data_IF_601632226506
#
_entry.id   IF_601632226506
#
_cell.length_a   1.000
_cell.length_b   1.000
_cell.length_c   1.000
_cell.angle_alpha   90.00
_cell.angle_beta   90.00
_cell.angle_gamma   90.00
#
_symmetry.space_group_name_H-M   'P 1'
#
loop_
_entity.id
_entity.type
_entity.pdbx_description
1 polymer ?
#
# COMPACT_ATOMS: atom_id res chain seq x y z
N UNK A 1 19.37 -27.06 20.40
CA UNK A 1 18.19 -26.49 20.02
C UNK A 1 18.26 -25.17 20.64
N UNK A 2 17.93 -24.53 21.26
CA UNK A 2 17.27 -22.98 21.15
C UNK A 2 18.45 -22.04 20.91
N UNK A 3 19.79 -22.41 21.33
CA UNK A 3 20.37 -21.66 20.33
C UNK A 3 21.31 -21.62 19.19
N UNK A 4 20.94 -22.24 18.47
CA UNK A 4 20.67 -23.06 16.86
C UNK A 4 19.34 -22.26 16.08
N UNK A 5 18.28 -22.39 16.67
CA UNK A 5 17.17 -21.67 16.50
C UNK A 5 17.74 -19.79 16.72
N UNK A 6 18.24 -19.59 17.82
CA UNK A 6 18.37 -17.64 17.99
C UNK A 6 19.44 -17.50 16.81
N UNK A 7 20.03 -18.82 16.37
CA UNK A 7 21.21 -18.21 15.34
C UNK A 7 20.43 -17.76 14.06
N UNK A 8 19.75 -18.74 13.66
CA UNK A 8 18.80 -19.05 12.23
C UNK A 8 17.97 -18.10 12.58
N UNK A 9 17.38 -17.44 13.34
CA UNK A 9 16.58 -16.40 13.22
C UNK A 9 17.17 -15.09 12.87
N UNK A 10 18.24 -14.86 13.73
CA UNK A 10 19.08 -13.60 13.07
C UNK A 10 19.76 -13.61 11.67
N UNK A 11 20.08 -14.89 11.35
CA UNK A 11 20.67 -15.03 9.76
C UNK A 11 19.01 -14.39 8.81
N UNK A 12 17.94 -15.22 9.58
CA UNK A 12 16.47 -15.15 8.97
C UNK A 12 16.25 -13.50 8.30
N UNK A 13 16.25 -12.98 9.67
CA UNK A 13 16.23 -10.98 9.82
C UNK A 13 17.34 -10.66 8.75
N UNK A 14 18.35 -10.78 8.53
CA UNK A 14 18.93 -10.12 7.60
C UNK A 14 19.25 -10.51 5.93
N UNK A 15 18.43 -11.97 5.90
CA UNK A 15 17.93 -12.60 4.75
C UNK A 15 16.71 -11.45 4.67
N UNK A 16 15.90 -11.36 5.59
CA UNK A 16 14.36 -10.57 5.27
C UNK A 16 14.73 -9.07 4.47
N UNK A 17 15.67 -8.46 5.10
CA UNK A 17 16.09 -6.81 5.36
C UNK A 17 16.39 -6.96 3.40
N UNK A 18 16.99 -8.05 3.41
CA UNK A 18 17.90 -7.90 1.94
C UNK A 18 16.85 -7.78 1.12
N UNK A 19 15.93 -8.90 1.28
CA UNK A 19 14.67 -9.64 0.22
C UNK A 19 13.95 -7.90 -0.27
N UNK A 20 13.82 -7.56 1.16
CA UNK A 20 12.56 -6.09 1.18
C UNK A 20 13.46 -5.38 0.21
N UNK A 21 14.60 -4.56 0.58
CA UNK A 21 15.10 -3.89 -0.24
C UNK A 21 15.12 -4.27 -1.80
N UNK A 22 15.63 -5.38 -2.37
CA UNK A 22 15.43 -5.86 -3.62
C UNK A 22 14.36 -6.32 -3.84
N UNK A 23 13.31 -6.80 -3.41
CA UNK A 23 11.79 -6.18 -4.12
C UNK A 23 11.22 -5.38 -4.07
N UNK A 24 11.52 -3.75 -3.52
CA UNK A 24 11.55 -2.53 -3.69
C UNK A 24 12.01 -1.71 -4.91
N UNK A 25 13.16 -1.83 -4.46
CA UNK A 25 14.11 -1.59 -5.96
C UNK A 25 14.04 -2.41 -7.35
N UNK A 26 13.62 -3.28 -7.32
CA UNK A 26 12.40 -4.27 -8.52
C UNK A 26 11.74 -3.73 -9.17
N UNK A 27 10.88 -3.51 -8.16
CA UNK A 27 9.27 -2.66 -8.09
C UNK A 27 9.65 -1.13 -8.85
N UNK A 28 10.50 -0.94 -8.39
CA UNK A 28 11.05 0.89 -8.92
C UNK A 28 11.23 0.63 -10.45
N UNK A 29 12.29 -0.31 -10.92
CA UNK A 29 12.67 -0.61 -11.96
C UNK A 29 11.48 -0.63 -12.57
N UNK A 30 10.63 -1.87 -12.87
CA UNK A 30 9.68 -2.19 -13.13
C UNK A 30 8.62 -0.65 -13.59
N UNK A 31 8.29 -0.20 -12.57
CA UNK A 31 7.48 0.88 -12.81
C UNK A 31 8.07 2.04 -13.19
N UNK A 32 8.98 2.69 -13.49
CA UNK A 32 9.70 2.97 -14.49
C UNK A 32 9.72 2.53 -16.15
N UNK A 33 9.67 1.21 -16.05
CA UNK A 33 9.39 0.67 -17.96
C UNK A 33 7.62 0.90 -17.72
N UNK A 34 6.94 1.05 -17.01
CA UNK A 34 5.47 0.64 -17.51
C UNK A 34 5.27 1.70 -17.19
N UNK A 35 5.96 2.88 -16.93
CA UNK A 35 5.60 4.64 -16.98
C UNK A 35 6.20 4.76 -18.48
N UNK A 36 7.37 4.11 -18.63
CA UNK A 36 7.66 4.76 -20.08
C UNK A 36 6.37 4.06 -21.41
N UNK A 37 5.91 2.50 -21.27
CA UNK A 37 5.58 1.92 -22.00
C UNK A 37 4.11 2.72 -21.77
N UNK A 38 3.59 3.27 -20.65
CA UNK A 38 2.60 4.23 -20.91
C UNK A 38 2.32 5.13 -21.53
N UNK A 39 3.86 6.00 -21.96
CA UNK A 39 4.12 7.28 -22.45
C UNK A 39 4.08 6.99 -24.01
N UNK A 40 4.35 5.66 -24.33
CA UNK A 40 4.43 5.07 -25.51
C UNK A 40 2.79 4.65 -26.56
N UNK A 41 1.95 4.31 -25.32
CA UNK A 41 0.65 3.63 -25.33
C UNK A 41 -0.25 5.15 -25.64
N UNK A 42 0.12 6.27 -25.21
CA UNK A 42 -0.21 7.70 -25.17
C UNK A 42 -0.01 7.92 -26.84
N UNK A 43 0.88 7.47 -27.27
CA UNK A 43 1.20 8.30 -28.85
C UNK A 43 0.49 7.19 -29.94
N UNK A 44 0.61 5.53 -29.24
CA UNK A 44 0.22 4.84 -29.94
C UNK A 44 -1.19 4.93 -30.55
N UNK A 45 -2.10 5.31 -29.11
CA UNK A 45 -3.25 5.74 -29.22
C UNK A 45 -3.75 6.91 -29.68
N UNK A 46 -3.05 7.67 -29.86
CA UNK A 46 -3.34 9.29 -30.51
C UNK A 46 -3.15 9.21 -32.40
N UNK A 47 -2.33 8.25 -32.37
CA UNK A 47 -1.57 7.84 -33.82
C UNK A 47 -2.90 6.49 -34.67
N UNK A 48 -3.60 6.26 -33.83
CA UNK A 48 -4.49 5.23 -34.10
C UNK A 48 -6.27 6.32 -34.09
N UNK A 49 -6.42 7.19 -33.26
CA UNK A 49 -7.52 7.66 -33.35
C UNK A 49 -7.58 8.70 -34.08
N UNK A 50 -6.47 9.87 -34.94
CA UNK A 50 -6.63 11.16 -35.67
C UNK A 50 -5.40 11.26 -36.21
N UNK A 51 -4.35 10.07 -36.31
CA UNK A 51 -3.12 9.62 -37.49
C UNK A 51 -1.90 10.91 -37.06
N UNK A 52 -0.77 10.79 -38.45
CA UNK A 52 0.23 11.60 -37.72
C UNK A 52 0.28 13.00 -37.66
N UNK A 53 -0.56 14.26 -38.12
CA UNK A 53 -0.46 15.27 -38.78
C UNK A 53 -1.94 15.99 -38.34
N UNK A 54 -1.92 16.39 -37.17
CA UNK A 54 -2.56 16.94 -36.48
C UNK A 54 -1.94 17.34 -35.24
N UNK A 55 -2.00 18.92 -35.01
CA UNK A 55 -1.32 19.77 -34.19
C UNK A 55 -2.14 20.01 -32.79
N UNK A 56 -2.27 18.51 -31.94
CA UNK A 56 -2.04 17.43 -30.51
C UNK A 56 -1.54 18.48 -29.56
N UNK A 57 -2.16 18.78 -28.35
CA UNK A 57 -1.65 19.35 -26.84
C UNK A 57 -0.59 18.41 -26.64
N UNK A 58 0.19 19.15 -26.25
CA UNK A 58 1.58 18.19 -25.80
C UNK A 58 1.95 16.99 -25.18
N UNK A 59 0.55 16.88 -23.98
CA UNK A 59 0.41 15.58 -23.69
C UNK A 59 0.03 14.74 -24.45
N UNK A 60 -0.79 14.83 -25.65
CA UNK A 60 -0.72 13.60 -26.74
C UNK A 60 0.31 13.15 -27.35
N UNK A 61 1.38 13.92 -27.21
CA UNK A 61 2.84 13.59 -27.69
C UNK A 61 3.40 12.44 -26.98
N UNK A 62 3.07 12.53 -25.96
CA UNK A 62 3.91 11.57 -24.69
C UNK A 62 5.17 12.60 -23.78
N UNK A 63 4.43 14.00 -23.93
CA UNK A 63 5.21 14.91 -22.98
C UNK A 63 4.43 15.57 -22.28
N UNK A 64 4.73 15.05 -20.88
CA UNK A 64 3.50 15.32 -19.42
C UNK A 64 4.47 16.82 -18.73
N UNK A 65 3.85 17.95 -19.38
CA UNK A 65 4.23 18.82 -18.08
C UNK A 65 3.47 18.84 -16.99
N UNK A 66 4.61 19.13 -16.07
CA UNK A 66 3.88 19.57 -14.64
C UNK A 66 3.36 20.78 -14.06
N UNK A 67 3.94 21.78 -15.22
CA UNK A 67 3.37 23.02 -14.91
C UNK A 67 2.07 23.64 -15.26
N UNK A 68 1.46 21.92 -16.30
CA UNK A 68 0.61 22.08 -16.37
C UNK A 68 -0.75 22.12 -14.85
N UNK A 69 -2.16 22.79 -14.55
CA UNK A 69 -2.60 22.88 -13.46
C UNK A 69 -3.21 21.41 -13.33
N UNK A 70 -3.69 20.52 -14.29
CA UNK A 70 -4.49 19.36 -13.83
C UNK A 70 -3.22 18.30 -14.14
N UNK A 71 -2.34 18.77 -14.55
CA UNK A 71 -1.00 17.73 -14.41
C UNK A 71 -0.37 17.55 -12.83
N UNK A 72 -0.89 19.01 -11.82
CA UNK A 72 -0.14 18.76 -11.11
C UNK A 72 -0.92 18.42 -10.15
N UNK A 73 -1.87 19.22 -10.11
CA UNK A 73 -3.34 17.64 -9.61
C UNK A 73 -3.15 16.59 -9.20
N UNK A 74 -2.75 15.92 -10.88
CA UNK A 74 -3.24 14.64 -10.71
C UNK A 74 -2.02 13.95 -10.05
N UNK A 75 -0.20 14.69 -9.88
CA UNK A 75 0.60 14.49 -9.35
C UNK A 75 0.30 14.15 -7.67
N UNK A 76 -0.46 15.76 -7.50
CA UNK A 76 -0.32 15.80 -5.93
C UNK A 76 -1.94 14.16 -5.24
N UNK A 77 -2.45 14.03 -6.32
CA UNK A 77 -3.36 12.92 -6.27
C UNK A 77 -2.68 11.69 -5.48
N UNK A 78 -1.47 11.62 -6.68
CA UNK A 78 -1.03 10.50 -6.72
C UNK A 78 0.14 9.99 -5.73
N UNK A 79 0.58 11.16 -4.94
CA UNK A 79 0.98 11.28 -3.99
C UNK A 79 0.44 11.05 -2.68
N UNK A 80 -0.83 11.77 -2.40
CA UNK A 80 -1.68 11.51 -1.50
C UNK A 80 -2.44 9.80 -1.70
N UNK A 81 -2.92 9.20 -2.50
CA UNK A 81 -3.05 8.08 -2.43
C UNK A 81 -2.20 6.42 -2.08
N UNK A 82 -0.66 7.23 -2.42
CA UNK A 82 0.30 6.15 -0.96
C UNK A 82 0.30 6.59 0.28
N UNK A 83 0.02 7.75 0.52
CA UNK A 83 -0.35 8.11 1.67
C UNK A 83 -1.39 7.58 2.46
N UNK A 84 -2.45 7.28 1.92
CA UNK A 84 -3.70 6.76 1.89
C UNK A 84 -3.84 5.27 1.73
N UNK A 85 -3.36 5.00 1.67
CA UNK A 85 -3.02 3.54 1.31
C UNK A 85 -2.10 2.79 2.60
N UNK A 86 -1.31 3.32 3.03
CA UNK A 86 -0.66 2.93 4.29
C UNK A 86 -0.60 3.71 5.67
N UNK A 87 -2.10 4.01 5.47
CA UNK A 87 -2.59 4.58 6.23
C UNK A 87 -4.12 3.76 6.88
N UNK A 88 -4.43 3.43 5.65
CA UNK A 88 -5.55 2.11 5.97
C UNK A 88 -4.54 0.74 6.52
N UNK A 89 -3.55 0.41 5.60
CA UNK A 89 -2.90 -0.70 5.98
C UNK A 89 -2.41 -0.71 7.28
N UNK A 90 -1.99 0.15 7.84
CA UNK A 90 -1.82 -0.05 9.26
C UNK A 90 -2.28 -0.10 10.33
N UNK A 91 -4.04 0.89 9.59
CA UNK A 91 -5.07 0.77 10.93
C UNK A 91 -5.72 -0.47 10.60
N UNK A 92 -5.57 -1.38 9.69
CA UNK A 92 -6.21 -2.47 9.58
C UNK A 92 -5.74 -3.45 10.46
N UNK A 93 -4.36 -3.34 10.42
CA UNK A 93 -3.32 -4.29 11.30
C UNK A 93 -3.60 -3.84 12.40
N UNK A 94 -3.72 -2.54 12.98
CA UNK A 94 -3.95 -1.72 14.72
C UNK A 94 -5.39 -2.75 15.10
N UNK A 95 -6.69 -2.96 14.12
CA UNK A 95 -7.67 -3.17 14.64
C UNK A 95 -7.64 -4.97 14.22
N UNK A 96 -7.28 -5.76 13.72
CA UNK A 96 -7.04 -6.77 13.69
C UNK A 96 -5.99 -7.32 15.15
N UNK A 97 -5.15 -6.53 15.49
CA UNK A 97 -4.02 -6.87 16.54
C UNK A 97 -5.04 -6.45 18.04
N UNK A 98 -6.10 -5.55 17.53
CA UNK A 98 -6.45 -5.17 19.10
C UNK A 98 -7.48 -6.34 19.30
N UNK A 99 -8.13 -6.77 18.46
CA UNK A 99 -9.05 -8.08 19.00
C UNK A 99 -8.69 -9.51 19.10
N UNK A 100 -7.55 -9.38 18.39
CA UNK A 100 -6.59 -10.93 18.83
C UNK A 100 -5.73 -10.48 20.19
N UNK A 101 -5.81 -9.27 20.87
CA UNK A 101 -5.18 -9.14 22.45
C UNK A 101 -6.12 -9.21 23.06
N UNK A 102 -7.52 -8.70 22.82
CA UNK A 102 -8.78 -9.03 23.68
C UNK A 102 -8.92 -10.64 23.65
N UNK A 103 -8.85 -11.03 22.82
CA UNK A 103 -9.75 -12.55 22.65
C UNK A 103 -8.31 -13.45 23.53
N UNK A 104 -7.12 -13.54 22.98
CA UNK A 104 -5.80 -13.87 24.02
C UNK A 104 -6.42 -13.40 25.98
N UNK A 105 -6.34 -12.03 25.66
CA UNK A 105 -6.80 -11.67 27.43
C UNK A 105 -8.06 -12.24 27.76
N UNK A 106 -9.26 -12.77 27.03
CA UNK A 106 -10.58 -13.35 27.76
C UNK A 106 -10.15 -14.76 27.81
N UNK A 107 -9.26 -15.52 26.68
CA UNK A 107 -9.33 -16.67 27.29
C UNK A 107 -8.30 -17.03 28.54
N UNK A 108 -7.27 -15.97 28.72
CA UNK A 108 -6.58 -16.41 30.14
C UNK A 108 -6.90 -16.03 31.12
N UNK A 109 -8.44 -15.26 31.09
CA UNK A 109 -9.35 -14.68 31.91
C UNK A 109 -10.38 -16.17 32.61
N UNK A 110 -10.72 -16.47 31.01
CA UNK A 110 -12.15 -17.82 31.28
C UNK A 110 -11.16 -19.08 31.53
N UNK A 111 -9.85 -19.24 31.27
CA UNK A 111 -9.39 -20.98 31.42
C UNK A 111 -7.49 -20.43 32.34
N UNK A 112 -7.81 -20.33 33.68
CA UNK A 112 -6.15 -19.84 33.97
C UNK A 112 -5.54 -21.42 34.01
N UNK A 113 -5.75 -22.10 33.48
CA UNK A 113 -4.99 -23.60 33.27
C UNK A 113 -3.92 -23.02 32.31
N UNK A 114 -4.28 -22.39 31.07
CA UNK A 114 -3.37 -21.73 30.37
C UNK A 114 -1.92 -21.58 30.78
N UNK A 115 -2.36 -20.12 31.66
CA UNK A 115 -0.98 -19.61 32.49
C UNK A 115 -0.37 -20.75 33.00
N UNK A 116 -0.88 -21.54 33.80
CA UNK A 116 -0.04 -22.68 34.48
C UNK A 116 0.45 -23.54 34.00
N UNK A 117 0.08 -23.55 32.21
CA UNK A 117 0.64 -24.72 31.36
C UNK A 117 -0.13 -25.80 31.61
N UNK A 118 -0.81 -26.20 32.25
CA UNK A 118 -1.80 -27.52 32.32
C UNK A 118 -2.84 -28.01 31.24
N UNK A 119 -3.45 -26.23 30.61
CA UNK A 119 -4.39 -26.27 29.42
C UNK A 119 -4.09 -25.80 28.04
N UNK A 120 -4.37 -26.22 27.44
CA UNK A 120 -4.11 -25.56 26.03
C UNK A 120 -5.19 -24.31 25.29
N UNK A 121 -4.78 -23.76 24.93
CA UNK A 121 -5.26 -22.68 24.22
C UNK A 121 -6.33 -22.85 23.02
N UNK A 122 -6.99 -22.20 23.08
CA UNK A 122 -7.92 -22.25 21.68
C UNK A 122 -7.42 -21.22 20.27
N UNK A 123 -6.37 -22.07 19.40
CA UNK A 123 -5.34 -21.39 18.81
C UNK A 123 -6.37 -21.05 17.77
N UNK A 124 -7.34 -22.21 17.47
CA UNK A 124 -8.06 -21.87 16.71
C UNK A 124 -9.29 -20.53 15.80
N UNK A 125 -9.54 -19.94 17.16
CA UNK A 125 -10.32 -18.71 16.98
C UNK A 125 -9.70 -17.58 16.56
N UNK A 126 -7.87 -17.18 17.66
CA UNK A 126 -7.05 -16.37 16.81
C UNK A 126 -6.86 -16.30 15.14
N UNK A 127 -6.97 -17.84 15.00
CA UNK A 127 -6.39 -17.81 13.25
C UNK A 127 -7.62 -17.18 12.78
N UNK A 128 -9.41 -17.96 12.95
CA UNK A 128 -10.27 -17.20 12.43
C UNK A 128 -10.41 -15.94 12.15
N UNK A 129 -10.15 -15.07 13.78
CA UNK A 129 -10.07 -13.57 13.48
C UNK A 129 -9.20 -13.06 12.43
N UNK A 130 -7.73 -13.41 12.60
CA UNK A 130 -7.01 -12.90 11.90
C UNK A 130 -7.14 -13.14 9.87
N UNK A 131 -7.74 -14.43 9.76
CA UNK A 131 -7.96 -14.10 8.56
C UNK A 131 -9.63 -13.88 8.09
N UNK A 132 -10.43 -13.70 8.89
CA UNK A 132 -11.40 -12.79 8.24
C UNK A 132 -11.52 -11.34 8.64
N UNK A 133 -10.80 -10.76 9.47
CA UNK A 133 -10.33 -9.33 9.43
C UNK A 133 -9.42 -8.78 8.04
N UNK A 134 -8.00 -10.11 7.99
CA UNK A 134 -7.63 -9.53 7.04
C UNK A 134 -8.29 -9.54 5.51
N UNK A 135 -8.69 -10.56 5.01
CA UNK A 135 -10.02 -10.14 4.47
C UNK A 135 -10.50 -9.28 3.66
N UNK A 136 -11.57 -9.26 5.04
CA UNK A 136 -12.53 -7.48 5.12
C UNK A 136 -12.02 -6.34 4.75
N UNK A 137 -10.61 -6.28 5.24
CA UNK A 137 -9.53 -5.23 5.63
C UNK A 137 -8.56 -4.94 3.86
N UNK A 138 -8.22 -6.10 3.18
CA UNK A 138 -7.93 -5.94 1.66
C UNK A 138 -8.52 -5.18 0.73
N UNK A 139 -9.76 -5.07 0.61
CA UNK A 139 -10.66 -4.98 0.17
C UNK A 139 -10.71 -3.66 -0.25
N UNK A 140 -10.66 -2.72 0.72
CA UNK A 140 -10.70 -1.22 0.23
C UNK A 140 -9.53 -0.38 -0.02
N UNK A 141 -8.12 -0.98 -0.27
CA UNK A 141 -6.71 -0.92 -0.59
C UNK A 141 -7.11 -1.11 -1.93
N UNK A 142 -7.59 -2.53 -2.14
CA UNK A 142 -7.60 -2.97 -3.36
C UNK A 142 -8.40 -2.67 -4.18
N UNK A 143 -9.87 -2.16 -4.08
CA UNK A 143 -10.73 -0.99 -4.55
C UNK A 143 -9.80 0.33 -5.06
N UNK A 144 -9.25 1.05 -4.12
CA UNK A 144 -8.43 2.37 -4.22
C UNK A 144 -7.96 2.09 -5.07
N UNK A 145 -6.53 1.02 -5.58
CA UNK A 145 -5.53 1.08 -6.43
C UNK A 145 -6.06 0.61 -7.79
N UNK A 146 -7.41 0.11 -7.84
CA UNK A 146 -7.55 0.09 -9.37
C UNK A 146 -9.19 1.69 -9.78
N UNK A 147 -9.63 1.75 -9.11
CA UNK A 147 -10.38 3.28 -9.23
C UNK A 147 -9.80 4.23 -9.26
N UNK A 148 -8.64 4.49 -8.71
CA UNK A 148 -8.03 5.84 -8.42
C UNK A 148 -7.62 6.37 -10.19
N UNK A 149 -6.76 5.07 -10.70
CA UNK A 149 -6.00 5.70 -12.21
C UNK A 149 -7.47 6.07 -13.31
N UNK A 150 -8.46 5.39 -12.57
CA UNK A 150 -9.71 5.80 -13.39
C UNK A 150 -10.74 6.89 -13.43
N UNK A 151 -10.52 7.07 -12.12
CA UNK A 151 -11.29 8.76 -11.04
C UNK A 151 -10.21 9.41 -12.04
N UNK A 152 -8.78 9.54 -11.68
CA UNK A 152 -7.91 10.43 -12.25
C UNK A 152 -8.26 10.88 -14.22
N UNK A 153 -8.14 9.47 -14.27
CA UNK A 153 -7.89 9.70 -15.98
C UNK A 153 -9.12 10.34 -16.79
N UNK A 154 -9.83 9.58 -16.70
CA UNK A 154 -11.20 9.86 -17.19
C UNK A 154 -11.86 11.54 -16.45
N UNK A 155 -11.42 11.94 -15.28
CA UNK A 155 -11.57 13.39 -14.83
C UNK A 155 -10.85 13.82 -14.95
N UNK A 156 -9.35 14.16 -14.84
CA UNK A 156 -8.40 15.34 -15.42
C UNK A 156 -7.74 15.07 -16.53
N UNK A 157 -8.07 13.49 -17.63
CA UNK A 157 -7.16 13.70 -18.68
C UNK A 157 -5.53 12.51 -18.58
N UNK A 158 -5.54 12.43 -19.77
CA UNK A 158 -4.28 11.38 -19.87
C UNK A 158 -2.90 11.76 -19.49
N UNK A 159 -2.83 13.18 -19.58
CA UNK A 159 -2.00 14.37 -18.66
C UNK A 159 -1.83 13.76 -17.16
N UNK A 160 -3.10 14.07 -16.79
CA UNK A 160 -3.12 14.09 -15.31
C UNK A 160 -2.63 12.78 -14.80
N UNK A 161 -3.23 11.95 -15.46
CA UNK A 161 -3.37 10.26 -15.18
C UNK A 161 -1.85 9.64 -15.41
N UNK A 162 -1.01 10.60 -16.28
CA UNK A 162 0.84 10.45 -16.36
C UNK A 162 1.09 10.97 -15.16
N UNK A 163 1.02 11.80 -14.93
CA UNK A 163 1.52 13.07 -13.47
C UNK A 163 0.98 12.19 -12.49
N UNK A 164 -0.13 11.97 -11.99
CA UNK A 164 -0.62 10.67 -11.19
C UNK A 164 0.39 9.67 -10.90
N UNK A 165 0.94 8.77 -11.84
CA UNK A 165 1.30 7.62 -11.84
C UNK A 165 2.89 8.03 -11.44
N UNK A 166 3.66 9.24 -12.04
CA UNK A 166 4.99 9.70 -11.58
C UNK A 166 4.77 9.96 -10.23
N UNK A 167 3.15 10.85 -9.55
CA UNK A 167 3.44 10.89 -8.09
C UNK A 167 3.68 10.14 -7.18
N UNK A 168 2.71 9.08 -7.60
CA UNK A 168 2.68 7.68 -6.99
C UNK A 168 4.02 6.69 -7.22
N UNK A 169 4.64 6.62 -7.97
CA UNK A 169 5.95 6.15 -8.21
C UNK A 169 6.62 6.55 -7.30
N UNK A 170 7.32 7.94 -7.10
CA UNK A 170 8.26 8.89 -6.31
C UNK A 170 7.94 8.82 -4.98
N UNK A 171 6.36 9.32 -4.55
CA UNK A 171 6.14 8.97 -3.12
C UNK A 171 6.22 7.53 -2.68
N UNK A 172 5.69 6.65 -3.06
CA UNK A 172 5.82 5.00 -3.19
C UNK A 172 6.90 4.45 -2.76
N UNK A 173 8.03 4.68 -3.96
CA UNK A 173 9.46 4.06 -3.55
C UNK A 173 9.97 4.79 -2.10
N UNK A 174 9.75 6.15 -1.83
CA UNK A 174 10.34 6.71 -0.58
C UNK A 174 9.44 6.24 0.69
N UNK A 175 8.23 6.19 0.38
CA UNK A 175 7.37 5.57 2.22
C UNK A 175 7.48 3.92 1.80
N UNK A 176 8.09 3.29 0.95
CA UNK A 176 8.28 1.74 1.09
C UNK A 176 9.13 1.84 1.68
N UNK A 177 10.69 2.16 1.06
CA UNK A 177 12.02 2.76 2.41
C UNK A 177 11.65 2.82 3.41
N UNK A 178 10.73 3.84 3.67
CA UNK A 178 10.89 4.38 4.92
C UNK A 178 10.20 3.61 5.85
N UNK A 179 9.11 3.14 5.72
CA UNK A 179 7.97 2.39 6.28
C UNK A 179 8.80 1.01 6.83
N UNK A 180 9.71 0.41 5.13
CA UNK A 180 10.43 -1.29 5.72
C UNK A 180 12.13 -0.75 6.72
N UNK A 181 12.29 0.40 6.66
CA UNK A 181 13.62 0.60 7.02
C UNK A 181 13.14 1.01 8.74
N UNK A 182 12.76 1.46 9.12
CA UNK A 182 12.17 2.44 10.03
C UNK A 182 11.33 0.85 11.44
N UNK A 183 10.60 0.03 10.81
CA UNK A 183 9.94 -1.35 11.23
C UNK A 183 11.43 -2.03 11.57
N UNK A 184 12.29 -2.74 10.57
CA UNK A 184 13.34 -3.08 10.64
C UNK A 184 14.19 -2.42 11.70
N UNK A 185 14.43 -1.57 11.57
CA UNK A 185 15.50 -0.44 12.55
C UNK A 185 14.74 -1.06 13.96
N UNK A 186 13.58 -1.21 14.21
CA UNK A 186 13.06 -0.98 15.52
C UNK A 186 13.17 -2.64 16.29
N UNK A 187 12.83 -3.62 15.61
CA UNK A 187 12.93 -4.81 15.60
C UNK A 187 14.62 -5.42 15.90
N UNK A 188 15.48 -4.90 15.31
CA UNK A 188 17.06 -4.85 15.30
C UNK A 188 17.10 -4.24 16.98
N UNK A 189 16.75 -2.87 17.02
CA UNK A 189 17.02 -2.53 18.49
C UNK A 189 16.54 -3.26 19.89
N UNK A 190 15.37 -4.11 19.53
CA UNK A 190 14.69 -4.74 20.32
C UNK A 190 15.47 -5.85 20.87
N UNK A 191 16.33 -6.94 19.14
CA UNK A 191 17.05 -7.78 20.03
C UNK A 191 18.76 -7.55 20.25
N UNK A 192 18.32 -6.25 20.22
CA UNK A 192 20.00 -5.55 20.65
C UNK A 192 19.74 -5.54 22.46
N UNK A 193 18.45 -5.51 22.78
CA UNK A 193 18.48 -5.42 24.28
C UNK A 193 18.28 -6.50 24.78
N UNK A 194 17.53 -8.00 23.77
CA UNK A 194 17.36 -8.75 24.72
C UNK A 194 18.88 -9.73 23.97
N UNK A 195 19.63 -9.12 23.83
CA UNK A 195 21.02 -9.63 23.72
C UNK A 195 21.67 -9.41 25.23
N UNK A 196 21.59 -8.08 25.70
CA UNK A 196 21.69 -7.76 27.11
C UNK A 196 22.48 -6.47 26.88
N UNK A 197 22.58 -6.01 25.68
CA UNK A 197 23.14 -4.39 25.35
C UNK A 197 22.85 -3.71 26.47
N UNK A 198 21.75 -3.68 27.04
CA UNK A 198 20.72 -2.96 27.62
C UNK A 198 19.80 -3.08 28.58
N UNK A 199 20.55 -4.20 29.40
CA UNK A 199 19.54 -4.44 30.63
C UNK A 199 18.80 -6.08 30.67
N UNK A 200 18.75 -6.24 29.42
CA UNK A 200 18.07 -7.67 29.12
C UNK A 200 16.65 -7.57 28.90
N UNK A 201 16.41 -8.70 28.47
CA UNK A 201 14.87 -9.16 28.93
C UNK A 201 14.32 -8.68 29.96
N UNK A 202 12.91 -8.34 29.89
CA UNK A 202 12.64 -7.86 31.47
C UNK A 202 12.59 -6.10 32.12
N UNK A 203 13.97 -5.79 31.59
CA UNK A 203 14.48 -4.39 31.28
C UNK A 203 13.16 -3.49 30.88
N UNK A 204 13.15 -2.18 31.52
CA UNK A 204 12.11 -1.18 30.92
C UNK A 204 12.72 -0.42 29.47
N UNK A 205 13.77 -0.92 29.42
CA UNK A 205 14.51 -0.64 27.82
C UNK A 205 14.02 -1.83 26.85
N UNK A 206 13.69 -3.07 27.45
CA UNK A 206 13.23 -4.27 26.89
C UNK A 206 11.32 -3.63 26.70
N UNK A 207 10.92 -3.36 27.10
CA UNK A 207 9.30 -3.56 27.32
C UNK A 207 9.32 -1.86 26.37
N UNK A 208 10.43 -0.92 26.12
CA UNK A 208 10.30 0.38 25.58
C UNK A 208 10.30 -0.12 23.92
N UNK A 209 11.57 -0.73 23.36
CA UNK A 209 11.60 -1.66 22.33
C UNK A 209 10.77 -2.67 21.76
N UNK A 210 9.84 -3.11 23.23
CA UNK A 210 8.71 -4.19 22.00
C UNK A 210 7.89 -3.21 21.68
N UNK A 211 7.53 -2.21 22.55
CA UNK A 211 6.40 -1.43 21.89
C UNK A 211 6.64 -0.69 20.58
N UNK A 212 8.09 -0.14 20.85
CA UNK A 212 8.82 0.16 19.20
C UNK A 212 8.16 -0.78 18.13
N UNK A 213 8.77 -1.94 17.96
CA UNK A 213 8.77 -2.95 17.04
C UNK A 213 7.46 -3.17 16.87
N UNK A 214 6.29 -3.78 17.87
CA UNK A 214 4.89 -3.93 17.63
C UNK A 214 4.16 -2.53 16.79
N UNK A 215 4.78 -1.18 17.09
CA UNK A 215 4.49 -0.19 15.83
C UNK A 215 5.52 -0.51 14.83
N UNK A 216 6.23 -0.89 14.35
CA UNK A 216 7.12 -1.31 13.67
C UNK A 216 6.96 -2.47 13.18
N UNK A 217 6.03 -3.31 13.09
CA UNK A 217 5.35 -4.23 12.42
C UNK A 217 4.59 -4.26 11.44
N UNK A 218 3.22 -3.21 11.45
CA UNK A 218 2.42 -3.09 10.57
C UNK A 218 3.43 -1.90 9.13
N UNK A 219 4.54 -1.34 9.84
CA UNK A 219 4.94 -0.60 8.75
C UNK A 219 5.86 -1.93 7.69
N UNK A 220 6.92 -2.61 8.33
CA UNK A 220 8.14 -3.24 7.62
C UNK A 220 6.84 -4.64 6.74
N UNK A 221 5.93 -4.98 7.70
CA UNK A 221 5.43 -6.26 7.41
C UNK A 221 4.52 -5.97 6.49
N UNK A 222 3.68 -5.44 6.76
CA UNK A 222 2.38 -4.87 5.85
C UNK A 222 2.62 -3.85 5.01
N UNK A 223 2.40 -2.38 5.01
CA UNK A 223 2.22 -1.21 4.25
C UNK A 223 3.20 -0.92 3.28
N UNK A 224 4.79 -1.05 4.47
CA UNK A 224 6.03 -1.35 3.30
C UNK A 224 5.96 -1.79 1.63
N UNK A 225 5.76 -3.38 2.21
CA UNK A 225 5.89 -4.17 1.17
C UNK A 225 4.86 -4.18 0.36
N UNK A 226 3.32 -3.82 0.69
CA UNK A 226 2.20 -3.81 0.50
C UNK A 226 1.99 -2.40 -0.89
N UNK A 227 2.71 -1.11 -0.57
CA UNK A 227 2.97 -0.17 -1.43
C UNK A 227 3.68 -0.81 -3.02
N UNK A 228 4.49 -2.11 -3.58
CA UNK A 228 4.96 -2.12 -4.23
C UNK A 228 4.19 -2.94 -5.14
N UNK A 229 3.17 -3.87 -4.77
CA UNK A 229 2.18 -4.41 -5.59
C UNK A 229 1.04 -3.49 -5.62
N UNK A 230 0.65 -1.77 -5.00
CA UNK A 230 0.06 -1.23 -5.34
C UNK A 230 0.50 -0.24 -6.51
N UNK A 231 1.45 0.02 -6.44
CA UNK A 231 2.05 1.03 -7.77
C UNK A 231 1.97 -0.33 -9.52
N UNK A 232 2.02 -1.39 -9.10
CA UNK A 232 2.39 -2.04 -9.86
C UNK A 232 0.52 -2.66 -10.83
N UNK A 233 -0.02 -2.32 -9.89
CA UNK A 233 -1.88 -2.12 -10.05
C UNK A 233 -2.33 -0.98 -11.03
N UNK A 234 -1.59 0.16 -10.11
CA UNK A 234 -1.95 1.32 -10.61
C UNK A 234 -1.43 1.78 -12.27
N UNK A 235 -0.19 1.29 -12.50
CA UNK A 235 0.52 1.43 -13.33
C UNK A 235 -0.09 0.48 -14.56
N UNK A 236 -0.71 -0.81 -14.13
CA UNK A 236 -0.93 -1.45 -15.00
C UNK A 236 -2.63 -1.01 -15.45
N UNK A 237 -3.28 -0.35 -14.51
CA UNK A 237 -4.79 0.26 -15.25
C UNK A 237 -4.40 0.83 -15.60
N UNK A 238 -3.74 2.20 -15.49
CA UNK A 238 -3.15 3.11 -15.99
C UNK A 238 -3.10 3.08 -17.20
N UNK A 239 -2.40 2.08 -17.76
CA UNK A 239 -1.82 1.54 -19.13
C UNK A 239 -3.41 0.91 -19.76
N UNK A 240 -3.87 0.17 -19.42
CA UNK A 240 -4.69 -0.58 -20.03
C UNK A 240 -5.84 0.84 -20.39
N UNK A 241 -6.54 1.49 -19.54
CA UNK A 241 -7.35 2.24 -19.55
C UNK A 241 -6.93 3.68 -20.68
N UNK A 242 -5.46 4.21 -20.99
CA UNK A 242 -4.79 5.01 -21.53
C UNK A 242 -5.98 5.21 -23.29
N UNK A 243 -5.96 4.50 -23.71
CA UNK A 243 -6.58 4.16 -24.91
C UNK A 243 -8.06 4.37 -25.11
N UNK A 244 -8.30 3.73 -24.09
CA UNK A 244 -9.92 4.24 -23.95
C UNK A 244 -10.45 5.95 -23.64
N UNK A 245 -9.04 6.38 -22.70
CA UNK A 245 -9.42 7.68 -22.58
C UNK A 245 -8.98 8.89 -23.56
N UNK A 246 -7.63 8.46 -24.65
CA UNK A 246 -7.74 9.35 -25.51
C UNK A 246 -8.64 9.18 -26.51
N UNK A 247 -9.39 8.00 -26.76
CA UNK A 247 -10.58 8.05 -27.80
C UNK A 247 -12.03 8.68 -27.31
N UNK A 248 -12.28 8.81 -26.19
CA UNK A 248 -13.34 10.08 -25.69
C UNK A 248 -13.01 11.11 -25.66
N UNK A 249 -11.34 11.56 -25.03
CA UNK A 249 -11.19 12.64 -25.46
C UNK A 249 -11.64 13.14 -26.67
N UNK A 250 -11.12 12.86 -27.73
CA UNK A 250 -10.45 13.06 -29.31
C UNK A 250 -12.04 13.14 -30.31
N UNK A 251 -12.96 12.33 -29.11
CA UNK A 251 -14.02 11.95 -30.05
C UNK A 251 -15.10 12.94 -29.57
N UNK A 252 -14.58 14.15 -28.22
CA UNK A 252 -15.82 14.64 -28.05
C UNK A 252 -16.69 14.12 -26.88
N UNK A 253 -16.45 13.19 -26.29
CA UNK A 253 -17.23 12.32 -25.35
C UNK A 253 -16.99 12.39 -24.05
N UNK A 254 -17.13 13.99 -23.72
CA UNK A 254 -16.54 14.25 -22.08
C UNK A 254 -17.79 13.63 -21.22
N UNK A 255 -19.12 13.67 -21.72
CA UNK A 255 -20.27 13.34 -20.63
C UNK A 255 -20.00 11.71 -20.25
N UNK A 256 -19.45 10.97 -21.46
CA UNK A 256 -19.39 9.62 -20.33
C UNK A 256 -18.45 9.48 -19.92
N UNK A 257 -17.06 10.23 -19.94
CA UNK A 257 -16.12 10.44 -19.08
C UNK A 257 -16.17 11.02 -18.15
N UNK A 258 -17.05 12.11 -17.67
CA UNK A 258 -17.13 12.61 -16.41
C UNK A 258 -18.15 11.63 -15.68
N UNK A 259 -19.29 10.92 -16.20
CA UNK A 259 -19.50 9.92 -15.46
C UNK A 259 -18.66 8.50 -14.74
N UNK A 260 -18.06 8.34 -15.96
CA UNK A 260 -16.91 7.02 -15.80
C UNK A 260 -16.12 7.76 -14.14
N UNK A 261 -15.59 8.68 -14.28
CA UNK A 261 -14.89 9.30 -13.27
C UNK A 261 -15.90 9.41 -11.89
N UNK A 262 -16.62 10.09 -12.26
CA UNK A 262 -17.50 10.33 -11.63
C UNK A 262 -18.33 8.87 -10.79
N UNK A 263 -18.43 7.73 -10.99
CA UNK A 263 -18.62 6.24 -10.67
C UNK A 263 -17.73 5.62 -9.92
N UNK A 264 -15.85 6.37 -10.46
CA UNK A 264 -15.03 5.79 -9.99
C UNK A 264 -14.61 6.37 -8.52
N UNK A 265 -15.06 7.47 -8.47
CA UNK A 265 -14.79 8.26 -7.48
C UNK A 265 -15.65 8.06 -6.43
N UNK A 266 -16.80 7.77 -6.98
CA UNK A 266 -18.25 7.35 -5.79
C UNK A 266 -17.81 6.11 -5.27
N UNK A 267 -17.51 4.86 -5.62
CA UNK A 267 -16.91 3.48 -5.57
C UNK A 267 -15.80 3.94 -4.72
N UNK A 268 -14.94 4.64 -4.72
CA UNK A 268 -13.75 5.18 -3.78
C UNK A 268 -14.38 5.61 -2.48
N UNK A 269 -15.10 6.34 -2.63
CA UNK A 269 -15.46 7.08 -1.30
C UNK A 269 -16.35 6.46 -0.73
N UNK A 270 -17.62 5.42 -1.33
CA UNK A 270 -18.03 4.33 -0.45
C UNK A 270 -17.30 3.31 0.42
N UNK A 271 -15.97 2.72 -0.40
CA UNK A 271 -14.76 1.85 0.12
C UNK A 271 -14.54 2.57 1.06
N UNK A 272 -14.35 3.50 1.56
CA UNK A 272 -13.53 4.70 2.33
C UNK A 272 -14.69 5.03 3.74
N UNK A 273 -15.64 5.29 3.16
CA UNK A 273 -16.85 5.02 4.13
C UNK A 273 -17.11 4.14 4.75
N UNK A 274 -17.20 2.72 4.18
CA UNK A 274 -17.09 1.43 4.81
C UNK A 274 -16.45 1.05 5.83
N UNK A 275 -14.91 1.14 5.30
CA UNK A 275 -13.83 0.73 6.17
C UNK A 275 -14.00 1.83 7.50
N UNK A 276 -13.79 3.12 7.55
CA UNK A 276 -14.45 3.86 9.13
C UNK A 276 -15.58 3.71 9.95
N UNK A 277 -16.84 3.33 8.89
CA UNK A 277 -17.93 2.82 9.72
C UNK A 277 -17.41 1.07 10.68
N UNK A 278 -16.50 0.39 10.47
CA UNK A 278 -16.23 -0.48 10.47
C UNK A 278 -14.57 -0.30 11.76
N UNK A 279 -14.25 0.86 11.68
CA UNK A 279 -13.43 1.06 12.77
C UNK A 279 -13.36 1.82 13.96
N UNK A 280 -15.25 2.25 14.31
CA UNK A 280 -16.19 2.45 15.46
C UNK A 280 -16.31 1.41 16.21
N UNK A 281 -16.21 0.32 16.04
CA UNK A 281 -16.96 -0.98 16.55
C UNK A 281 -15.73 -1.41 17.28
N UNK A 282 -14.92 -1.07 17.74
CA UNK A 282 -13.88 -1.55 18.59
C UNK A 282 -14.67 -0.79 19.89
N UNK A 283 -15.18 -1.43 20.90
CA UNK A 283 -15.66 -0.56 21.62
C UNK A 283 -16.83 -1.98 22.62
#
# INVERSE_FOLDING_TARGET
GAKILTSLDAVGNTTKAITKGIAIATAVLAATALFGAFTDAIKTAVKEAVGSATELASQYSGVLDVADPRNLVGLIIGASVVFLFSGLAVNAVSRAAGAVVMEVRNQFKIHPGIMKGTEKPDYARVVDICTRDSLRELATPGLLAVFAPIAVGFGLGVGALGAYLAGSIGTGTLMAVFLANSGGAWDNAKKMVEDGNYGGKGSDAHAATVIGDTVGDPFKDTAGPAINPLIKVMNLVGLLITPAIVAFALEGNERTSQIIAAVATAVIIAALVRSRRSSTLIG
#
